data_IF_029853147635
#
_entry.id   IF_029853147635
#
_cell.length_a   1.000
_cell.length_b   1.000
_cell.length_c   1.000
_cell.angle_alpha   90.00
_cell.angle_beta   90.00
_cell.angle_gamma   90.00
#
_symmetry.space_group_name_H-M   'P 1'
#
loop_
_entity.id
_entity.type
_entity.pdbx_description
1 polymer ?
#
# COMPACT_ATOMS: atom_id res chain seq x y z
N UNK A 1 -35.61 -14.30 -0.98
CA UNK A 1 -34.65 -13.50 0.14
C UNK A 1 -33.10 -13.71 0.06
N UNK A 2 -32.67 -15.10 -0.44
CA UNK A 2 -31.27 -15.52 -0.45
C UNK A 2 -30.42 -14.33 -1.32
N UNK A 3 -31.03 -14.36 -3.01
CA UNK A 3 -30.71 -13.04 -3.58
C UNK A 3 -30.38 -11.44 -3.11
N UNK A 4 -31.41 -10.78 -2.39
CA UNK A 4 -31.37 -9.95 -2.11
C UNK A 4 -30.12 -9.85 -1.35
N UNK A 5 -30.11 -10.73 -0.22
CA UNK A 5 -28.35 -10.73 0.37
C UNK A 5 -27.53 -10.26 0.12
N UNK A 6 -27.65 -11.44 -1.09
CA UNK A 6 -26.30 -11.75 -2.05
C UNK A 6 -25.69 -9.87 -3.06
N UNK A 7 -26.83 -9.86 -3.48
CA UNK A 7 -26.32 -8.47 -4.07
C UNK A 7 -26.06 -7.52 -3.46
N UNK A 8 -26.71 -7.57 -1.75
CA UNK A 8 -26.21 -6.22 -0.51
C UNK A 8 -24.92 -6.58 -0.72
N UNK A 9 -24.11 -7.92 -0.54
CA UNK A 9 -22.73 -7.98 -0.18
C UNK A 9 -22.04 -7.72 -1.05
N UNK A 10 -22.31 -7.89 -2.54
CA UNK A 10 -21.55 -7.41 -3.69
C UNK A 10 -20.98 -6.13 -4.01
N UNK A 11 -21.84 -5.39 -3.29
CA UNK A 11 -22.30 -4.16 -3.58
C UNK A 11 -21.52 -3.19 -2.01
N UNK A 12 -21.40 -3.86 -1.21
CA UNK A 12 -20.86 -3.75 0.03
C UNK A 12 -19.29 -3.95 -0.28
N UNK A 13 -18.61 -4.84 -0.84
CA UNK A 13 -17.21 -5.80 -1.24
C UNK A 13 -16.89 -4.63 -2.30
N UNK A 14 -17.77 -4.41 -3.27
CA UNK A 14 -17.14 -2.86 -4.24
C UNK A 14 -17.18 -1.45 -3.50
N UNK A 15 -17.57 -1.29 -2.68
CA UNK A 15 -17.86 0.14 -1.87
C UNK A 15 -16.52 0.13 -0.80
N UNK A 16 -15.95 -1.13 -0.34
CA UNK A 16 -15.01 -1.52 0.34
C UNK A 16 -13.79 -1.32 -0.48
N UNK A 17 -13.59 -1.76 -1.30
CA UNK A 17 -12.39 -1.70 -2.23
C UNK A 17 -12.19 -0.21 -2.69
N UNK A 18 -13.45 0.46 -2.92
CA UNK A 18 -13.05 2.15 -3.06
C UNK A 18 -12.84 2.61 -2.30
N UNK A 19 -13.21 2.84 -1.19
CA UNK A 19 -12.65 2.84 0.18
C UNK A 19 -11.22 3.07 0.96
N UNK A 20 -10.66 1.64 0.76
CA UNK A 20 -9.83 1.30 0.91
C UNK A 20 -8.34 2.32 -0.23
N UNK A 21 -8.58 1.66 -1.64
CA UNK A 21 -8.10 2.59 -2.65
C UNK A 21 -8.04 4.26 -2.09
N UNK A 22 -8.92 4.82 -1.59
CA UNK A 22 -8.75 5.95 -1.28
C UNK A 22 -7.97 6.19 -0.09
N UNK A 23 -8.15 5.51 0.86
CA UNK A 23 -7.54 5.72 2.26
C UNK A 23 -5.79 5.49 1.80
N UNK A 24 -5.51 4.53 0.98
CA UNK A 24 -4.00 4.49 0.79
C UNK A 24 -3.79 6.01 -0.33
N UNK A 25 -4.61 6.50 -0.89
CA UNK A 25 -4.19 7.70 -1.67
C UNK A 25 -3.88 9.00 -0.49
N UNK A 26 -4.95 8.73 0.59
CA UNK A 26 -4.50 9.67 1.23
C UNK A 26 -3.63 9.37 2.62
N UNK A 27 -2.92 8.39 2.46
CA UNK A 27 -2.00 8.56 3.88
C UNK A 27 -1.18 8.30 3.09
N UNK A 28 -0.42 8.19 1.32
CA UNK A 28 0.20 8.89 0.59
C UNK A 28 0.49 10.43 0.33
N UNK A 29 -0.75 11.21 0.51
CA UNK A 29 -0.57 12.49 0.41
C UNK A 29 -0.02 12.62 1.63
N UNK A 30 -0.53 12.30 2.44
CA UNK A 30 -0.07 12.18 4.16
C UNK A 30 1.15 12.95 4.63
N UNK A 31 1.94 11.57 3.95
CA UNK A 31 3.08 11.40 3.75
C UNK A 31 4.17 12.43 2.76
N UNK A 32 3.66 12.95 2.18
CA UNK A 32 4.28 13.59 1.07
C UNK A 32 4.42 15.07 1.82
N UNK A 33 3.15 15.63 2.53
CA UNK A 33 3.37 16.38 3.05
C UNK A 33 3.85 16.94 4.11
N UNK A 34 4.30 16.12 5.49
CA UNK A 34 5.11 15.51 6.20
C UNK A 34 6.40 15.80 5.68
N UNK A 35 7.09 14.99 4.58
CA UNK A 35 8.03 15.14 4.05
C UNK A 35 8.14 16.78 3.63
N UNK A 36 7.48 17.59 2.84
CA UNK A 36 7.40 18.22 2.55
C UNK A 36 7.77 19.62 3.72
N UNK A 37 6.91 19.55 4.90
CA UNK A 37 7.75 19.90 5.72
C UNK A 37 8.94 19.82 6.84
N UNK A 38 9.17 18.68 6.85
CA UNK A 38 10.08 18.25 7.17
C UNK A 38 11.59 18.26 6.74
N UNK A 39 11.51 18.46 5.40
CA UNK A 39 12.54 18.40 4.23
C UNK A 39 13.54 19.83 4.18
N UNK A 40 12.93 20.95 4.35
CA UNK A 40 13.67 22.09 4.58
C UNK A 40 14.21 22.43 6.07
N UNK A 41 14.11 21.84 7.34
CA UNK A 41 14.43 21.42 8.44
C UNK A 41 15.58 20.93 8.66
N UNK A 42 15.21 19.91 8.40
CA UNK A 42 16.40 18.74 7.70
C UNK A 42 17.75 19.38 6.57
N UNK A 43 17.37 19.69 5.58
CA UNK A 43 18.40 20.75 4.37
C UNK A 43 18.84 21.52 5.70
N UNK A 44 18.50 22.23 5.86
CA UNK A 44 19.02 23.73 6.99
C UNK A 44 19.41 23.14 8.04
N UNK A 45 19.58 22.25 8.88
CA UNK A 45 20.62 21.57 10.01
C UNK A 45 21.82 21.02 9.12
N UNK A 46 21.24 20.53 8.22
CA UNK A 46 22.70 19.84 7.45
C UNK A 46 23.69 20.77 6.83
N UNK A 47 22.86 22.10 6.74
CA UNK A 47 24.28 22.92 5.76
C UNK A 47 24.34 23.65 6.74
N UNK A 48 23.98 24.27 7.82
CA UNK A 48 24.29 24.77 9.34
C UNK A 48 25.42 23.61 9.94
N UNK A 49 25.66 22.86 10.14
CA UNK A 49 26.19 21.96 10.39
C UNK A 49 27.63 21.23 9.86
N UNK A 50 27.70 21.18 8.39
CA UNK A 50 28.36 21.78 7.24
C UNK A 50 28.99 22.18 7.49
N UNK A 51 28.67 23.75 7.59
CA UNK A 51 29.39 24.64 7.47
C UNK A 51 29.89 25.74 8.75
N UNK A 52 29.34 24.59 9.78
CA UNK A 52 30.15 24.82 11.51
C UNK A 52 31.23 24.37 11.32
N UNK A 53 31.20 22.52 10.46
CA UNK A 53 32.34 21.74 10.05
C UNK A 53 33.32 22.43 9.73
N UNK A 54 33.65 23.34 8.44
CA UNK A 54 34.08 23.74 8.00
C UNK A 54 34.96 25.01 8.84
N UNK A 55 34.27 25.83 8.80
CA UNK A 55 34.86 26.86 9.96
C UNK A 55 35.42 26.79 11.10
N UNK A 56 34.92 25.38 11.99
CA UNK A 56 35.61 24.94 12.75
C UNK A 56 37.01 24.17 12.75
N UNK A 57 36.81 23.38 12.33
CA UNK A 57 37.49 22.31 11.14
C UNK A 57 37.61 20.85 12.34
N UNK A 58 36.30 21.36 12.45
CA UNK A 58 36.10 19.66 13.36
C UNK A 58 34.89 18.98 12.92
N UNK A 59 35.25 17.89 12.81
CA UNK A 59 34.48 16.90 12.12
C UNK A 59 33.37 15.89 13.29
N UNK A 60 33.42 16.60 14.70
CA UNK A 60 32.80 16.37 15.60
C UNK A 60 31.35 16.88 15.13
N UNK A 61 31.22 18.29 14.57
CA UNK A 61 30.10 18.77 14.23
C UNK A 61 29.01 17.84 12.73
N UNK A 62 29.67 17.48 12.17
CA UNK A 62 28.93 16.92 11.19
C UNK A 62 28.25 15.35 11.54
N UNK A 63 28.76 14.85 13.39
CA UNK A 63 27.52 13.68 13.51
C UNK A 63 25.93 13.85 13.75
N UNK A 64 25.64 15.60 13.81
CA UNK A 64 23.95 15.20 13.38
C UNK A 64 23.25 14.90 12.24
N UNK A 65 24.39 15.08 11.08
CA UNK A 65 24.02 14.85 9.40
C UNK A 65 23.60 13.39 9.76
N UNK A 66 24.17 12.44 10.26
CA UNK A 66 23.99 10.68 9.94
C UNK A 66 22.56 10.72 10.34
N UNK A 67 21.73 10.91 11.75
CA UNK A 67 20.66 10.61 12.01
C UNK A 67 19.51 11.18 11.22
N UNK A 68 19.72 12.42 10.50
CA UNK A 68 18.80 13.15 9.85
C UNK A 68 19.04 12.81 8.80
N UNK A 69 19.87 12.35 7.76
CA UNK A 69 19.88 12.20 6.65
C UNK A 69 19.10 10.59 6.85
N UNK A 70 19.08 10.01 7.12
CA UNK A 70 19.00 8.16 7.70
C UNK A 70 17.45 8.82 7.82
N UNK A 71 16.88 9.19 8.56
CA UNK A 71 15.55 9.26 8.73
C UNK A 71 14.93 10.13 7.09
N UNK A 72 15.68 10.95 6.93
CA UNK A 72 15.21 11.60 5.96
C UNK A 72 15.07 10.67 4.05
N UNK A 73 15.90 9.78 4.25
CA UNK A 73 16.19 8.27 3.60
C UNK A 73 14.58 7.40 3.40
N UNK A 74 14.59 7.38 5.04
CA UNK A 74 13.47 6.53 5.34
C UNK A 74 12.36 7.36 4.78
N UNK A 75 11.95 7.99 5.00
CA UNK A 75 10.73 8.93 4.70
C UNK A 75 10.52 9.10 3.28
N UNK A 76 11.70 9.31 2.93
CA UNK A 76 11.77 9.53 1.10
C UNK A 76 11.64 7.99 0.30
N UNK A 77 11.85 6.89 0.68
CA UNK A 77 11.57 5.68 0.53
C UNK A 77 10.28 4.95 0.73
N UNK A 78 10.07 5.33 2.26
CA UNK A 78 8.59 5.35 2.37
C UNK A 78 7.20 6.31 1.25
N UNK A 79 7.63 7.05 1.11
CA UNK A 79 6.52 7.88 -0.09
C UNK A 79 6.79 7.77 -1.35
N UNK A 80 7.95 7.70 -1.94
CA UNK A 80 8.25 7.55 -3.13
C UNK A 80 8.94 5.69 -3.37
N UNK A 81 8.78 5.05 -2.67
CA UNK A 81 9.56 3.41 -2.78
C UNK A 81 8.17 2.57 -3.45
N UNK A 82 9.37 1.65 -4.18
CA UNK A 82 7.85 0.88 -5.18
C UNK A 82 7.23 -0.79 -4.72
N UNK A 83 7.39 -0.83 -3.27
CA UNK A 83 7.52 -1.97 -2.56
C UNK A 83 5.98 -2.20 -2.63
N UNK A 84 4.77 -1.07 -2.85
CA UNK A 84 3.63 -1.62 -3.26
C UNK A 84 2.93 -2.09 -4.29
N UNK A 85 3.96 -1.68 -5.45
CA UNK A 85 3.76 -2.16 -7.18
C UNK A 85 4.17 -3.48 -7.19
N UNK A 86 5.42 -3.80 -6.25
CA UNK A 86 6.15 -4.79 -6.60
C UNK A 86 5.21 -6.00 -6.29
N UNK A 87 4.64 -5.34 -4.94
CA UNK A 87 3.84 -6.72 -4.16
C UNK A 87 2.68 -7.10 -4.79
N UNK A 88 2.01 -5.99 -5.16
CA UNK A 88 0.73 -6.53 -6.30
C UNK A 88 1.44 -6.80 -7.40
N UNK A 89 1.90 -6.74 -8.24
CA UNK A 89 3.10 -7.60 -9.06
C UNK A 89 3.24 -9.16 -8.83
N UNK A 90 3.53 -9.28 -7.49
CA UNK A 90 3.65 -10.44 -7.45
C UNK A 90 2.36 -11.39 -7.01
N UNK A 91 1.50 -10.84 -6.24
CA UNK A 91 -0.03 -11.18 -6.39
C UNK A 91 -0.37 -11.54 -7.52
N UNK A 92 -0.10 -10.38 -8.31
CA UNK A 92 -0.25 -10.70 -9.66
C UNK A 92 0.21 -11.87 -10.70
N UNK A 93 1.21 -11.98 -10.39
CA UNK A 93 2.13 -13.08 -11.21
C UNK A 93 1.85 -14.38 -10.23
N UNK A 94 1.49 -14.48 -9.08
CA UNK A 94 1.33 -15.64 -8.08
C UNK A 94 0.11 -16.27 -8.59
N UNK A 95 -0.88 -15.35 -8.86
CA UNK A 95 -2.12 -15.58 -9.39
C UNK A 95 -2.26 -16.16 -10.50
N UNK A 96 -1.30 -15.76 -11.44
CA UNK A 96 -1.21 -16.08 -12.36
C UNK A 96 -0.38 -17.62 -13.17
N UNK A 97 0.31 -17.51 -11.79
CA UNK A 97 0.89 -19.25 -11.76
C UNK A 97 -0.35 -20.36 -11.25
N UNK A 98 -0.66 -21.37 -11.92
CA UNK A 98 -1.86 -22.41 -11.88
C UNK A 98 -1.80 -23.47 -10.13
N UNK A 99 -1.26 -22.76 -9.34
CA UNK A 99 -1.71 -23.44 -7.61
C UNK A 99 -2.09 -22.54 -6.95
N UNK A 100 -3.64 -22.97 -6.83
CA UNK A 100 -4.80 -22.32 -6.10
C UNK A 100 -5.87 -21.05 -7.17
N UNK A 101 -6.58 -21.87 -8.13
CA UNK A 101 -7.30 -21.44 -8.36
C UNK A 101 -8.83 -20.60 -7.50
N UNK A 102 -8.10 -19.26 -7.15
CA UNK A 102 -9.22 -18.37 -5.59
C UNK A 102 -10.45 -19.18 -6.44
N UNK A 103 -11.54 -19.58 -5.70
CA UNK A 103 -12.86 -19.96 -5.92
C UNK A 103 -12.85 -18.07 -6.62
N UNK A 104 -13.70 -17.99 -7.72
CA UNK A 104 -14.20 -16.95 -7.63
C UNK A 104 -15.60 -16.66 -7.41
N UNK A 105 -16.17 -15.58 -6.92
CA UNK A 105 -17.72 -15.65 -6.84
C UNK A 105 -18.53 -16.60 -8.03
N UNK A 106 -18.14 -16.08 -9.51
CA UNK A 106 -18.21 -16.81 -11.07
C UNK A 106 -17.98 -18.46 -10.53
N UNK A 107 -17.36 -19.20 -10.32
CA UNK A 107 -17.69 -20.62 -9.88
C UNK A 107 -18.16 -21.56 -8.30
N UNK A 108 -18.48 -20.12 -7.69
CA UNK A 108 -19.55 -20.51 -6.76
C UNK A 108 -20.66 -20.79 -7.27
N UNK A 109 -21.35 -19.62 -8.13
CA UNK A 109 -22.76 -19.35 -8.22
C UNK A 109 -22.72 -20.75 -9.55
N UNK A 110 -21.33 -20.91 -10.30
CA UNK A 110 -21.68 -22.20 -10.96
C UNK A 110 -22.52 -23.34 -10.39
N UNK A 111 -21.01 -23.83 -9.32
CA UNK A 111 -21.61 -25.16 -8.32
C UNK A 111 -22.79 -24.66 -8.14
N UNK A 112 -23.59 -23.72 -7.59
CA UNK A 112 -24.99 -23.67 -7.32
C UNK A 112 -26.07 -23.88 -8.26
N UNK A 113 -25.84 -23.45 -9.11
CA UNK A 113 -26.47 -23.84 -10.37
C UNK A 113 -26.60 -25.13 -10.04
N UNK A 114 -25.41 -26.51 -10.44
CA UNK A 114 -25.21 -27.33 -10.65
C UNK A 114 -26.04 -28.38 -9.66
N UNK A 115 -25.60 -27.74 -8.74
CA UNK A 115 -26.62 -28.46 -7.57
C UNK A 115 -28.00 -28.41 -7.36
N UNK A 116 -28.69 -27.14 -7.90
CA UNK A 116 -30.14 -26.95 -7.97
C UNK A 116 -30.54 -27.79 -9.35
N UNK A 117 -29.57 -28.36 -10.58
CA UNK A 117 -29.79 -28.97 -11.28
C UNK A 117 -30.06 -30.82 -10.92
N UNK A 118 -29.23 -30.36 -10.11
CA UNK A 118 -28.87 -32.40 -9.50
C UNK A 118 -30.19 -32.41 -8.66
N UNK A 119 -30.83 -31.48 -8.02
CA UNK A 119 -31.68 -32.17 -6.89
C UNK A 119 -33.12 -31.78 -7.81
N UNK A 120 -33.15 -31.14 -9.13
CA UNK A 120 -34.44 -31.19 -9.60
C UNK A 120 -34.34 -32.48 -10.55
N UNK A 121 -33.39 -33.27 -10.53
CA UNK A 121 -32.99 -34.45 -11.47
C UNK A 121 -33.71 -36.02 -10.71
N UNK A 122 -33.76 -35.42 -9.23
CA UNK A 122 -33.62 -36.75 -8.61
C UNK A 122 -35.51 -36.93 -7.95
N UNK A 123 -36.29 -35.88 -8.28
CA UNK A 123 -37.46 -35.79 -8.23
C UNK A 123 -38.06 -36.32 -9.79
#
# INVERSE_FOLDING_TARGET
MKMLCLFQLEREMALAEIVDERKRAYELAKSREMLLWSMPGGLLTVLASAYSSLHHKNIIHTLPILPIMTYLCYQTHLCYGNKLQIIKKQILSERTEPILKTITLNDVYRRREELMKIRDTEW
#
